data_IF_540445647150
#
_entry.id   IF_540445647150
#
_cell.length_a   1.000
_cell.length_b   1.000
_cell.length_c   1.000
_cell.angle_alpha   90.00
_cell.angle_beta   90.00
_cell.angle_gamma   90.00
#
_symmetry.space_group_name_H-M   'P 1'
#
loop_
_entity.id
_entity.type
_entity.pdbx_description
1 polymer ?
#
# COMPACT_ATOMS: atom_id res chain seq x y z
N UNK A 1 15.51 -19.28 8.72
CA UNK A 1 16.15 -17.87 8.07
C UNK A 1 15.03 -17.00 7.56
N UNK A 2 14.41 -17.36 6.49
CA UNK A 2 13.92 -17.15 5.51
C UNK A 2 12.59 -16.06 6.08
N UNK A 3 12.08 -16.17 7.39
CA UNK A 3 10.59 -16.22 7.78
C UNK A 3 11.10 -14.59 8.46
N UNK A 4 12.00 -14.68 9.26
CA UNK A 4 12.34 -13.64 9.65
C UNK A 4 12.81 -11.99 9.12
N UNK A 5 13.71 -12.57 7.50
CA UNK A 5 13.44 -11.45 7.00
C UNK A 5 12.31 -10.47 6.30
N UNK A 6 11.17 -11.48 5.70
CA UNK A 6 9.39 -11.19 5.38
C UNK A 6 8.82 -10.00 6.43
N UNK A 7 9.23 -10.60 7.74
CA UNK A 7 8.53 -9.62 9.05
C UNK A 7 9.20 -8.01 8.84
N UNK A 8 10.11 -7.53 8.99
CA UNK A 8 11.28 -6.99 8.76
C UNK A 8 10.52 -5.89 7.97
N UNK A 9 10.50 -6.66 6.87
CA UNK A 9 10.18 -6.15 5.53
C UNK A 9 8.81 -5.25 5.27
N UNK A 10 8.02 -6.14 6.06
CA UNK A 10 6.34 -5.85 6.11
C UNK A 10 6.31 -4.68 7.16
N UNK A 11 7.28 -4.73 8.43
CA UNK A 11 6.83 -3.94 9.71
C UNK A 11 7.09 -2.71 9.11
N UNK A 12 7.98 -2.42 8.38
CA UNK A 12 8.87 -1.03 7.58
C UNK A 12 7.84 -0.19 6.90
N UNK A 13 6.71 -1.01 6.19
CA UNK A 13 5.91 -0.75 5.39
C UNK A 13 4.85 -0.04 5.87
N UNK A 14 4.34 -0.68 7.38
CA UNK A 14 3.46 0.15 8.12
C UNK A 14 3.53 1.63 8.63
N UNK A 15 4.54 1.69 9.10
CA UNK A 15 4.93 2.97 10.10
C UNK A 15 5.55 4.28 9.33
N UNK A 16 5.42 4.22 8.23
CA UNK A 16 6.04 5.68 7.61
C UNK A 16 5.10 6.55 7.40
N UNK A 17 3.57 6.24 7.06
CA UNK A 17 2.92 7.36 5.99
C UNK A 17 1.55 7.36 6.85
N UNK A 18 1.64 8.14 6.85
CA UNK A 18 -0.07 9.04 7.80
C UNK A 18 -0.76 9.46 7.24
N UNK A 19 -2.16 9.15 6.77
CA UNK A 19 -3.17 9.09 6.34
C UNK A 19 -3.35 11.15 6.29
N UNK A 20 -3.68 12.15 5.08
CA UNK A 20 -3.70 12.87 4.93
C UNK A 20 -5.40 13.45 5.91
N UNK A 21 -6.09 12.49 5.86
CA UNK A 21 -7.28 12.73 6.82
C UNK A 21 -7.53 12.65 8.26
N UNK A 22 -6.67 11.92 8.86
CA UNK A 22 -6.50 11.12 9.85
C UNK A 22 -7.79 10.61 10.42
N UNK A 23 -8.41 10.44 11.32
CA UNK A 23 -9.41 9.63 11.85
C UNK A 23 -10.78 10.14 11.49
N UNK A 24 -11.07 11.52 11.47
CA UNK A 24 -12.21 11.82 10.52
C UNK A 24 -12.15 11.84 8.95
N UNK A 25 -13.18 10.52 8.64
CA UNK A 25 -13.19 10.97 7.24
C UNK A 25 -12.79 11.58 6.12
N UNK A 26 -12.94 11.88 4.97
CA UNK A 26 -12.65 12.79 3.71
C UNK A 26 -14.36 13.28 3.66
N UNK A 27 -15.18 12.19 3.08
CA UNK A 27 -16.72 12.57 3.18
C UNK A 27 -17.41 12.92 4.48
N UNK A 28 -16.57 12.89 5.36
CA UNK A 28 -17.30 13.56 7.33
C UNK A 28 -17.40 15.06 7.03
N UNK A 29 -18.73 15.84 6.93
CA UNK A 29 -18.17 17.04 7.64
C UNK A 29 -17.45 17.47 8.41
N UNK A 30 -16.83 18.54 8.71
CA UNK A 30 -16.09 19.22 9.37
C UNK A 30 -16.85 20.81 9.83
N UNK A 31 -16.60 20.87 10.92
CA UNK A 31 -17.18 22.53 11.26
C UNK A 31 -16.08 22.46 12.79
N UNK A 32 -16.42 24.33 12.26
CA UNK A 32 -15.66 25.05 13.69
C UNK A 32 -16.25 25.31 15.03
N UNK A 33 -15.40 24.42 15.87
CA UNK A 33 -16.52 24.13 17.22
C UNK A 33 -15.60 25.21 18.39
N UNK A 34 -16.66 25.70 18.92
CA UNK A 34 -16.42 26.64 20.01
C UNK A 34 -16.88 26.09 21.64
N UNK A 35 -16.66 25.99 22.42
CA UNK A 35 -17.56 25.38 23.44
C UNK A 35 -17.68 26.72 24.38
N UNK A 36 -18.64 27.06 25.02
CA UNK A 36 -19.08 28.01 25.64
C UNK A 36 -18.13 28.43 27.25
N UNK A 37 -17.33 27.31 27.69
CA UNK A 37 -16.13 27.82 28.72
C UNK A 37 -14.94 27.59 28.36
N UNK A 38 -14.76 27.55 26.88
CA UNK A 38 -13.64 27.60 26.40
C UNK A 38 -13.35 28.79 25.80
N UNK A 39 -12.02 29.75 25.78
CA UNK A 39 -11.81 30.88 24.96
C UNK A 39 -11.46 30.10 23.83
N UNK A 40 -11.11 28.86 23.44
CA UNK A 40 -10.02 28.22 21.94
C UNK A 40 -11.22 27.95 21.24
N UNK A 41 -11.70 27.86 19.96
CA UNK A 41 -12.30 27.45 18.81
C UNK A 41 -11.32 25.93 17.75
N UNK A 42 -11.76 25.42 17.67
CA UNK A 42 -11.06 24.46 16.88
C UNK A 42 -11.98 23.75 15.93
N UNK A 43 -11.25 22.94 14.81
CA UNK A 43 -12.01 22.26 13.97
C UNK A 43 -11.87 20.76 14.27
N UNK A 44 -13.10 19.85 13.91
CA UNK A 44 -13.69 18.75 14.39
C UNK A 44 -14.99 17.86 13.76
N UNK A 45 -14.47 17.16 13.58
CA UNK A 45 -15.40 15.45 12.96
C UNK A 45 -16.60 15.55 14.49
N UNK A 46 -18.04 15.31 14.77
CA UNK A 46 -18.82 15.09 15.19
C UNK A 46 -19.59 13.70 15.14
N UNK A 47 -19.65 13.09 16.47
CA UNK A 47 -19.96 11.60 16.52
C UNK A 47 -20.84 11.88 17.76
N UNK A 48 -22.34 10.85 17.09
CA UNK A 48 -23.81 11.23 18.22
C UNK A 48 -24.01 9.65 17.62
N UNK A 49 -23.87 9.33 19.28
CA UNK A 49 -24.10 8.00 19.50
C UNK A 49 -23.57 6.89 18.93
N UNK A 50 -22.17 7.25 18.40
CA UNK A 50 -21.70 6.37 18.13
C UNK A 50 -20.98 6.67 16.31
N UNK A 51 -21.96 7.43 15.46
CA UNK A 51 -22.15 7.57 14.24
C UNK A 51 -21.88 8.52 13.63
N UNK A 52 -21.22 8.97 13.37
CA UNK A 52 -20.35 10.32 12.38
C UNK A 52 -21.86 11.06 12.34
N UNK A 53 -21.99 12.05 12.32
CA UNK A 53 -22.60 13.02 11.69
C UNK A 53 -22.50 13.26 10.47
N UNK A 54 -22.85 12.87 8.84
CA UNK A 54 -22.88 12.98 7.85
C UNK A 54 -23.25 14.03 7.00
N UNK A 55 -24.30 14.83 7.76
CA UNK A 55 -25.07 16.07 6.47
C UNK A 55 -24.21 16.95 6.78
N UNK A 56 -23.78 18.24 6.02
CA UNK A 56 -23.49 19.54 6.21
C UNK A 56 -24.27 20.73 6.91
N UNK A 57 -25.65 20.32 6.73
CA UNK A 57 -26.28 21.03 7.86
C UNK A 57 -26.00 20.97 9.34
N UNK A 58 -26.15 22.10 10.19
CA UNK A 58 -25.77 21.72 11.20
C UNK A 58 -26.70 21.32 12.40
N UNK A 59 -25.98 20.34 12.95
CA UNK A 59 -26.95 18.80 13.42
C UNK A 59 -27.76 19.80 14.80
N UNK A 60 -28.92 19.25 15.20
CA UNK A 60 -29.71 19.68 16.75
C UNK A 60 -28.92 18.53 17.31
N UNK A 61 -27.95 19.45 18.24
CA UNK A 61 -27.19 19.45 19.39
C UNK A 61 -27.67 18.92 21.24
N UNK A 62 -28.82 20.20 21.28
CA UNK A 62 -29.02 20.69 22.43
C UNK A 62 -28.91 19.69 23.80
N UNK A 63 -29.63 18.14 23.39
CA UNK A 63 -30.19 17.28 24.38
C UNK A 63 -28.97 16.38 24.24
N UNK A 64 -28.40 16.11 23.08
CA UNK A 64 -27.11 14.93 23.06
C UNK A 64 -26.24 15.10 24.02
N UNK A 65 -25.69 14.12 24.37
CA UNK A 65 -24.04 13.65 24.29
C UNK A 65 -22.96 13.62 23.12
N UNK A 66 -22.12 14.48 23.13
CA UNK A 66 -21.57 14.96 21.48
C UNK A 66 -20.24 14.32 22.01
N UNK A 67 -19.56 13.08 21.07
CA UNK A 67 -18.18 13.19 20.81
C UNK A 67 -17.72 13.53 19.71
N UNK A 68 -16.35 14.68 20.19
CA UNK A 68 -16.18 15.13 19.04
C UNK A 68 -14.18 14.68 18.72
N UNK A 69 -13.85 14.38 17.35
CA UNK A 69 -12.83 14.24 17.15
C UNK A 69 -12.17 15.63 16.64
N UNK A 70 -10.84 15.99 17.53
CA UNK A 70 -10.22 17.14 16.61
C UNK A 70 -9.36 16.78 15.30
N UNK A 71 -9.93 17.75 14.70
CA UNK A 71 -9.30 17.78 13.20
C UNK A 71 -7.51 18.57 12.74
N UNK A 72 -7.15 17.71 13.50
CA UNK A 72 -5.22 17.95 13.58
C UNK A 72 -4.49 16.55 13.73
N UNK A 73 -4.88 15.85 12.45
CA UNK A 73 -3.86 14.65 12.40
C UNK A 73 -2.99 14.45 12.26
N UNK A 74 -1.87 15.32 12.43
CA UNK A 74 -0.92 15.51 13.15
C UNK A 74 -0.24 15.32 14.55
N UNK A 75 -1.62 15.95 15.02
CA UNK A 75 -1.32 15.32 16.56
C UNK A 75 -1.75 13.59 16.65
N UNK A 76 -0.28 13.04 17.17
CA UNK A 76 -0.74 11.55 17.49
C UNK A 76 -0.89 11.27 18.83
N UNK A 77 -1.67 11.00 19.56
CA UNK A 77 -2.94 10.55 19.39
C UNK A 77 -3.60 11.37 18.79
N UNK A 78 -5.26 11.62 18.35
CA UNK A 78 -6.04 12.55 17.81
C UNK A 78 -6.77 12.24 19.10
N UNK A 79 -7.16 13.95 19.37
CA UNK A 79 -8.04 14.33 20.84
C UNK A 79 -9.65 14.00 20.71
N UNK A 80 -9.65 13.48 21.43
CA UNK A 80 -11.30 12.92 21.24
C UNK A 80 -11.98 13.86 22.89
N UNK A 81 -12.54 14.31 22.55
CA UNK A 81 -13.99 15.34 23.22
C UNK A 81 -14.69 14.87 24.19
N UNK A 82 -15.28 14.72 24.68
CA UNK A 82 -17.10 14.57 25.31
C UNK A 82 -17.62 15.84 26.10
N UNK A 83 -19.04 16.37 25.11
CA UNK A 83 -19.23 17.05 25.62
C UNK A 83 -20.85 17.23 25.51
N UNK A 84 -21.68 18.04 26.62
CA UNK A 84 -23.00 17.82 26.73
C UNK A 84 -23.20 19.45 24.81
N UNK A 85 -24.42 18.89 23.83
CA UNK A 85 -24.31 19.87 23.15
C UNK A 85 -24.88 21.04 23.07
N UNK A 86 -26.07 21.12 24.65
CA UNK A 86 -26.28 22.30 24.81
C UNK A 86 -25.20 23.72 24.94
N UNK A 87 -23.79 23.49 24.92
CA UNK A 87 -22.50 24.00 25.44
C UNK A 87 -21.80 24.00 23.52
N UNK A 88 -22.37 23.55 22.96
CA UNK A 88 -21.48 23.73 21.61
C UNK A 88 -22.02 24.56 20.47
N UNK A 89 -21.00 25.88 20.16
CA UNK A 89 -21.60 26.69 19.04
C UNK A 89 -21.06 26.07 17.71
N UNK A 90 -21.58 25.35 16.96
CA UNK A 90 -21.00 25.07 15.20
C UNK A 90 -21.06 26.10 13.86
N UNK A 91 -20.24 26.25 13.34
CA UNK A 91 -19.89 26.94 12.31
C UNK A 91 -19.47 25.84 11.71
N UNK A 92 -20.01 25.42 9.84
CA UNK A 92 -19.59 24.72 9.19
C UNK A 92 -18.22 24.82 8.48
N UNK A 93 -17.61 24.09 7.75
CA UNK A 93 -16.31 24.12 7.49
C UNK A 93 -16.56 23.63 5.97
N UNK A 94 -16.22 24.28 4.89
CA UNK A 94 -16.35 23.59 3.48
C UNK A 94 -15.43 22.28 3.19
N UNK A 95 -15.38 21.61 2.07
CA UNK A 95 -14.71 20.52 1.99
C UNK A 95 -13.31 21.06 1.89
N UNK A 96 -13.11 22.05 0.61
CA UNK A 96 -12.28 22.51 0.20
C UNK A 96 -11.54 23.46 0.62
N UNK A 97 -11.92 23.93 1.83
CA UNK A 97 -11.31 25.07 2.99
C UNK A 97 -10.51 23.79 4.16
N UNK A 98 -11.29 22.96 4.08
CA UNK A 98 -10.73 21.66 5.16
C UNK A 98 -10.03 21.13 4.28
N UNK A 99 -9.81 20.88 3.14
CA UNK A 99 -8.36 20.42 2.81
C UNK A 99 -7.25 21.61 2.89
N UNK A 100 -7.37 22.76 2.26
CA UNK A 100 -6.06 23.59 1.93
C UNK A 100 -5.74 24.07 3.84
N UNK A 101 -6.46 23.83 4.78
CA UNK A 101 -6.43 24.00 6.04
C UNK A 101 -5.21 22.64 6.27
N UNK A 102 -5.80 21.51 6.44
CA UNK A 102 -5.21 20.71 6.90
C UNK A 102 -3.88 20.18 6.04
N UNK A 103 -3.87 20.85 4.25
CA UNK A 103 -2.36 20.69 3.70
C UNK A 103 -1.10 21.83 4.33
N UNK A 104 -1.46 22.90 5.03
CA UNK A 104 -1.20 24.03 5.26
C UNK A 104 -0.35 23.43 6.82
N UNK A 105 -1.39 22.60 7.58
CA UNK A 105 -1.34 22.29 8.79
C UNK A 105 -0.24 21.45 8.60
N UNK A 106 -0.28 20.19 7.88
CA UNK A 106 0.82 19.07 7.74
C UNK A 106 2.18 20.11 7.49
N UNK A 107 1.89 20.93 6.43
CA UNK A 107 3.32 21.55 6.11
C UNK A 107 3.86 22.20 7.53
N UNK A 108 3.18 22.84 8.14
CA UNK A 108 3.54 23.81 9.43
C UNK A 108 4.45 22.76 10.57
N UNK A 109 3.70 21.34 10.51
CA UNK A 109 4.05 20.34 11.29
C UNK A 109 5.12 20.19 10.95
N UNK A 110 5.90 20.25 9.81
CA UNK A 110 7.04 19.54 8.99
C UNK A 110 6.66 18.03 8.56
N UNK A 111 6.22 18.22 7.89
CA UNK A 111 5.59 17.17 7.17
C UNK A 111 5.48 17.40 5.60
N UNK A 112 6.17 16.60 4.58
CA UNK A 112 6.11 16.95 2.84
C UNK A 112 4.40 15.78 2.80
N UNK A 113 3.82 16.23 1.86
CA UNK A 113 2.71 15.44 1.49
C UNK A 113 2.95 15.30 -0.15
N UNK A 114 2.68 13.89 -0.16
CA UNK A 114 3.06 13.19 -1.95
C UNK A 114 1.52 12.65 -2.17
N UNK A 115 1.33 13.39 -2.95
CA UNK A 115 0.43 12.36 -3.98
C UNK A 115 0.24 11.01 -4.92
N UNK A 116 -0.30 9.86 -4.55
CA UNK A 116 -0.49 8.90 -4.93
C UNK A 116 -1.76 8.79 -5.52
N UNK A 117 -1.84 7.92 -6.74
CA UNK A 117 -3.27 7.15 -7.25
C UNK A 117 -3.85 6.99 -6.23
N UNK A 118 -3.46 6.49 -4.92
CA UNK A 118 -4.68 6.11 -3.81
C UNK A 118 -4.94 7.10 -2.79
N UNK A 119 -4.56 8.31 -3.28
CA UNK A 119 -4.54 9.94 -2.58
C UNK A 119 -3.62 10.23 -2.38
N UNK A 120 -3.73 11.17 -1.24
CA UNK A 120 -2.79 11.84 -0.28
C UNK A 120 -2.02 11.11 0.64
N UNK A 121 -0.87 11.30 0.90
CA UNK A 121 -0.32 10.44 2.17
C UNK A 121 0.78 11.73 2.50
N UNK A 122 1.12 11.34 3.38
CA UNK A 122 1.89 12.48 4.58
C UNK A 122 3.34 11.62 4.93
N UNK A 123 4.41 12.00 4.74
CA UNK A 123 5.63 11.82 5.56
C UNK A 123 6.67 12.92 5.90
N UNK A 124 6.70 12.37 7.08
CA UNK A 124 7.63 13.91 8.32
C UNK A 124 9.08 14.07 7.17
N UNK A 125 9.23 15.42 7.25
CA UNK A 125 10.14 15.97 6.31
C UNK A 125 11.78 15.28 6.45
N UNK A 126 12.05 15.12 7.91
CA UNK A 126 13.14 14.12 8.31
C UNK A 126 13.35 12.45 7.36
N UNK A 127 12.29 12.28 7.31
CA UNK A 127 12.23 10.79 6.68
C UNK A 127 12.24 11.13 4.95
N UNK A 128 11.52 11.61 4.66
CA UNK A 128 11.69 12.13 3.28
C UNK A 128 12.99 12.65 2.58
N UNK A 129 13.55 12.95 3.53
CA UNK A 129 15.06 13.56 3.22
C UNK A 129 16.23 12.70 2.76
N UNK A 130 15.82 11.84 4.41
CA UNK A 130 16.73 10.52 4.62
C UNK A 130 16.20 9.14 3.19
N UNK A 131 15.01 9.11 2.58
CA UNK A 131 14.43 8.23 1.29
C UNK A 131 15.31 8.98 0.44
N UNK A 132 15.28 10.39 -0.23
CA UNK A 132 15.83 10.55 -1.18
C UNK A 132 17.48 10.78 -1.56
N UNK A 133 18.00 10.91 -0.06
CA UNK A 133 19.94 10.59 0.03
C UNK A 133 19.76 9.19 -0.09
N UNK A 134 18.83 7.92 0.01
CA UNK A 134 19.36 6.80 -0.01
C UNK A 134 18.79 6.04 -1.55
N UNK A 135 17.84 6.79 -2.41
CA UNK A 135 17.73 7.00 -3.72
C UNK A 135 18.83 7.25 -4.20
N UNK A 136 19.38 8.79 -3.78
CA UNK A 136 20.41 9.32 -4.76
C UNK A 136 22.13 7.78 -4.33
N UNK A 137 22.33 7.63 -2.95
CA UNK A 137 23.38 6.83 -3.11
C UNK A 137 23.09 5.62 -3.93
N UNK A 138 21.93 4.88 -4.19
CA UNK A 138 21.52 3.61 -4.87
C UNK A 138 21.71 3.98 -6.88
N UNK A 139 21.35 5.23 -6.70
CA UNK A 139 21.65 5.56 -8.10
C UNK A 139 23.42 6.08 -8.39
N UNK A 140 23.78 6.35 -7.87
CA UNK A 140 25.15 6.78 -7.88
C UNK A 140 25.99 5.65 -8.02
N UNK A 141 25.74 4.10 -7.00
CA UNK A 141 25.96 2.87 -6.92
C UNK A 141 26.13 2.45 -7.97
N UNK A 142 24.71 2.33 -8.73
CA UNK A 142 24.36 1.67 -10.12
C UNK A 142 25.31 2.22 -11.38
N UNK A 143 24.94 3.73 -11.52
CA UNK A 143 26.28 4.14 -12.49
C UNK A 143 27.32 3.79 -12.30
N UNK A 144 27.94 3.56 -11.27
CA UNK A 144 29.59 3.50 -11.40
C UNK A 144 29.55 2.05 -11.64
N UNK A 145 28.60 0.71 -11.10
CA UNK A 145 28.98 -0.20 -11.33
C UNK A 145 28.05 -0.50 -12.44
N UNK A 146 27.23 0.09 -13.72
CA UNK A 146 26.80 -0.32 -14.70
C UNK A 146 28.10 -1.30 -15.96
N UNK A 147 27.51 -2.35 -15.60
CA UNK A 147 28.58 -3.42 -16.60
C UNK A 147 28.50 -2.32 -17.94
N UNK A 148 29.76 -2.30 -18.35
CA UNK A 148 30.03 -1.57 -19.75
C UNK A 148 28.89 -2.23 -20.67
N UNK A 149 28.62 -0.96 -21.73
CA UNK A 149 27.38 -1.39 -23.08
C UNK A 149 28.35 -2.43 -23.37
N UNK A 150 28.03 -3.74 -23.70
CA UNK A 150 27.89 -4.76 -24.41
C UNK A 150 27.81 -3.81 -25.81
N UNK A 151 28.35 -3.31 -26.51
CA UNK A 151 28.89 -3.27 -27.30
C UNK A 151 28.74 -4.53 -28.27
N UNK A 152 27.35 -4.88 -28.65
CA UNK A 152 27.07 -5.95 -29.20
C UNK A 152 28.43 -5.61 -30.68
N UNK A 153 29.15 -6.64 -30.04
CA UNK A 153 30.02 -7.28 -31.46
C UNK A 153 29.35 -7.71 -32.12
N UNK A 154 29.10 -7.35 -33.50
CA UNK A 154 28.64 -8.21 -34.31
C UNK A 154 29.35 -9.29 -34.96
N UNK A 155 29.22 -10.29 -34.06
CA UNK A 155 29.01 -11.21 -34.64
C UNK A 155 28.20 -11.75 -35.06
N UNK A 156 28.51 -11.52 -36.52
CA UNK A 156 27.35 -11.85 -37.11
C UNK A 156 26.71 -13.15 -37.51
N UNK A 157 26.06 -13.73 -36.29
CA UNK A 157 25.85 -14.72 -36.66
C UNK A 157 24.30 -14.14 -35.92
N UNK A 158 23.57 -14.32 -37.12
CA UNK A 158 22.09 -14.38 -37.03
C UNK A 158 21.68 -15.31 -36.12
N UNK A 159 21.26 -16.01 -35.30
CA UNK A 159 20.60 -16.95 -34.87
C UNK A 159 19.39 -16.78 -35.65
N UNK A 160 19.92 -17.67 -36.60
CA UNK A 160 18.41 -17.80 -37.49
C UNK A 160 17.63 -19.02 -36.72
N UNK A 161 16.16 -17.94 -36.35
CA UNK A 161 15.26 -18.09 -35.54
C UNK A 161 14.40 -19.55 -35.79
N UNK A 162 14.66 -19.79 -37.33
CA UNK A 162 14.17 -20.90 -38.02
C UNK A 162 14.90 -22.43 -37.79
N UNK A 163 16.24 -22.25 -37.48
CA UNK A 163 17.09 -23.38 -37.05
C UNK A 163 17.11 -23.56 -35.52
N UNK A 164 16.34 -23.22 -34.62
CA UNK A 164 16.19 -23.45 -33.23
C UNK A 164 14.91 -23.62 -33.14
N UNK A 165 13.77 -23.66 -33.59
CA UNK A 165 12.53 -24.43 -33.54
C UNK A 165 12.52 -25.51 -33.85
N UNK A 166 13.32 -26.26 -34.68
CA UNK A 166 13.01 -27.39 -35.61
C UNK A 166 13.67 -28.84 -34.74
N UNK A 167 14.70 -28.02 -33.78
CA UNK A 167 15.65 -28.69 -33.07
C UNK A 167 14.68 -29.06 -32.00
N UNK A 168 14.60 -27.68 -31.16
CA UNK A 168 13.29 -28.17 -29.94
C UNK A 168 12.40 -28.80 -29.95
N UNK A 169 11.70 -28.41 -31.04
CA UNK A 169 10.33 -30.10 -31.49
C UNK A 169 11.17 -31.15 -31.37
N UNK A 170 12.20 -31.23 -32.52
CA UNK A 170 13.13 -32.51 -32.20
C UNK A 170 13.44 -33.26 -31.12
N UNK A 171 13.46 -32.44 -30.32
CA UNK A 171 14.38 -32.92 -29.00
C UNK A 171 12.87 -33.61 -28.01
N UNK A 172 11.80 -32.47 -27.94
CA UNK A 172 10.68 -32.91 -27.06
C UNK A 172 10.00 -34.31 -27.76
N UNK A 173 9.71 -33.96 -29.27
CA UNK A 173 9.37 -35.55 -29.96
C UNK A 173 10.44 -37.17 -29.31
N UNK A 174 11.85 -36.69 -29.46
CA UNK A 174 12.39 -37.80 -28.73
C UNK A 174 12.53 -37.96 -26.81
N UNK A 175 12.23 -37.26 -26.28
CA UNK A 175 12.01 -37.22 -25.34
C UNK A 175 10.50 -38.02 -24.56
N UNK A 176 9.21 -37.96 -25.96
CA UNK A 176 7.82 -38.34 -25.76
C UNK A 176 8.63 -39.51 -26.13
N UNK A 177 9.45 -40.07 -27.07
CA UNK A 177 9.36 -41.62 -27.36
C UNK A 177 10.01 -42.32 -26.53
N UNK A 178 10.62 -42.09 -25.70
CA UNK A 178 11.91 -42.57 -24.40
C UNK A 178 10.60 -42.70 -23.65
N UNK A 179 9.73 -41.88 -23.32
CA UNK A 179 9.04 -42.12 -22.31
C UNK A 179 8.08 -43.20 -22.61
N UNK A 180 7.34 -43.30 -24.05
CA UNK A 180 6.47 -44.31 -24.75
C UNK A 180 7.18 -45.75 -24.47
N UNK A 181 8.11 -45.45 -24.85
CA UNK A 181 9.22 -47.05 -25.05
C UNK A 181 9.39 -47.49 -23.59
N UNK A 182 9.76 -46.55 -21.93
CA UNK A 182 9.50 -47.20 -21.24
C UNK A 182 8.36 -47.97 -20.12
N UNK A 183 7.20 -46.89 -20.52
CA UNK A 183 6.22 -47.70 -20.61
C UNK A 183 5.75 -49.26 -20.95
N UNK A 184 5.86 -48.96 -22.45
CA UNK A 184 5.55 -50.14 -22.98
C UNK A 184 7.13 -51.24 -22.64
N UNK A 185 7.64 -50.97 -22.19
CA UNK A 185 8.83 -51.78 -21.63
C UNK A 185 8.28 -52.65 -19.94
N UNK A 186 8.22 -51.63 -19.12
CA UNK A 186 7.78 -51.50 -18.07
C UNK A 186 6.13 -52.58 -17.74
N UNK A 187 5.16 -52.35 -18.60
CA UNK A 187 4.13 -52.84 -19.04
C UNK A 187 4.22 -54.55 -19.55
N UNK A 188 4.85 -54.33 -20.70
CA UNK A 188 5.46 -56.11 -20.61
C UNK A 188 5.79 -56.70 -19.12
N UNK A 189 7.16 -56.07 -18.93
CA UNK A 189 7.83 -56.79 -17.39
C UNK A 189 6.77 -57.18 -16.86
N UNK A 190 5.77 -56.27 -16.67
CA UNK A 190 4.23 -56.60 -15.51
C UNK A 190 3.28 -57.42 -15.89
N UNK A 191 3.15 -57.82 -17.31
CA UNK A 191 2.66 -58.62 -18.21
C UNK A 191 3.02 -60.09 -17.51
N UNK A 192 3.93 -60.11 -18.89
CA UNK A 192 4.91 -61.48 -18.38
C UNK A 192 5.55 -62.04 -17.14
N UNK A 193 5.94 -60.93 -16.08
CA UNK A 193 6.17 -61.62 -14.65
C UNK A 193 5.15 -61.23 -13.56
N UNK A 194 4.29 -60.66 -13.77
CA UNK A 194 3.40 -60.51 -12.30
C UNK A 194 1.99 -60.72 -12.57
N UNK A 195 1.89 -61.09 -14.25
CA UNK A 195 0.00 -61.22 -14.34
C UNK A 195 0.19 -62.50 -15.32
N UNK A 196 1.34 -63.37 -16.05
CA UNK A 196 1.43 -64.33 -16.66
C UNK A 196 1.25 -65.80 -15.24
N UNK A 197 0.10 -66.25 -14.77
CA UNK A 197 -0.36 -67.20 -13.84
C UNK A 197 1.08 -68.40 -14.81
N UNK A 198 1.76 -68.97 -13.58
CA UNK A 198 3.05 -70.11 -13.54
C UNK A 198 1.50 -71.53 -14.16
N UNK A 199 1.16 -71.97 -14.99
CA UNK A 199 1.02 -73.31 -15.11
C UNK A 199 1.97 -73.83 -15.13
N UNK A 200 1.84 -74.79 -13.81
CA UNK A 200 2.03 -76.10 -12.97
C UNK A 200 2.66 -76.75 -14.17
#
# INVERSE_FOLDING_TARGET
MFQLSVYIILWCLSNGAQTFYGEIPENIPTFLIKIQREQSEFYGGIIIQGQWVDNASLPELKSKSVEIVVDTPWETPQIHRRELGHRIELSYEAPVLRKKRLEEGWKKAGYVLLDNPQGKKVLKEAIYKQAIRAIEMAQSIYQQNQPPELLYSPSGIELDSNTNRNTFIKQWIFHILIIISGVLCLSFIIWKFLLTPHSS
#
